data_IF_544139793605
#
_entry.id   IF_544139793605
#
_cell.length_a   1.000
_cell.length_b   1.000
_cell.length_c   1.000
_cell.angle_alpha   90.00
_cell.angle_beta   90.00
_cell.angle_gamma   90.00
#
_symmetry.space_group_name_H-M   'P 1'
#
loop_
_entity.id
_entity.type
_entity.pdbx_description
1 polymer ?
#
# COMPACT_ATOMS: atom_id res chain seq x y z
N UNK A 1 13.27 10.64 -27.71
CA UNK A 1 11.85 10.16 -26.32
C UNK A 1 12.19 10.03 -25.13
N UNK A 2 11.88 11.47 -24.99
CA UNK A 2 11.94 11.94 -23.33
C UNK A 2 10.79 10.86 -22.45
N UNK A 3 10.38 10.55 -22.92
CA UNK A 3 8.73 10.16 -22.13
C UNK A 3 8.80 8.80 -22.30
N UNK A 4 9.99 8.47 -22.70
CA UNK A 4 10.30 6.69 -22.42
C UNK A 4 11.35 7.09 -20.76
N UNK A 5 12.18 7.72 -20.71
CA UNK A 5 13.02 8.08 -19.46
C UNK A 5 12.32 8.32 -18.39
N UNK A 6 11.31 9.01 -18.82
CA UNK A 6 10.30 9.45 -17.63
C UNK A 6 9.79 8.33 -16.74
N UNK A 7 9.05 7.79 -17.96
CA UNK A 7 8.79 6.55 -17.50
C UNK A 7 9.15 5.83 -16.69
N UNK A 8 10.40 5.41 -16.94
CA UNK A 8 11.12 4.28 -16.65
C UNK A 8 11.77 5.20 -15.31
N UNK A 9 11.66 5.78 -14.66
CA UNK A 9 11.66 6.36 -13.45
C UNK A 9 11.00 6.19 -11.91
N UNK A 10 9.30 5.63 -12.68
CA UNK A 10 8.54 5.51 -11.80
C UNK A 10 8.18 3.80 -11.53
N UNK A 11 9.62 3.43 -11.37
CA UNK A 11 9.56 2.02 -10.87
C UNK A 11 9.33 1.94 -9.82
N UNK A 12 8.73 0.75 -9.00
CA UNK A 12 9.17 0.64 -7.41
C UNK A 12 10.31 0.43 -7.01
N UNK A 13 11.16 0.32 -7.79
CA UNK A 13 12.93 0.43 -7.36
C UNK A 13 13.41 2.08 -7.32
N UNK A 14 12.69 2.55 -8.02
CA UNK A 14 13.00 3.94 -8.15
C UNK A 14 12.72 4.66 -7.69
N UNK A 15 11.13 4.51 -6.55
CA UNK A 15 10.09 5.08 -5.77
C UNK A 15 11.84 5.02 -4.56
N UNK A 16 11.75 3.84 -4.36
CA UNK A 16 12.67 3.27 -2.88
C UNK A 16 14.27 4.16 -3.18
N UNK A 17 14.70 4.38 -3.93
CA UNK A 17 15.66 5.30 -4.33
C UNK A 17 15.63 6.70 -3.93
N UNK A 18 14.42 7.32 -4.39
CA UNK A 18 14.09 9.18 -3.63
C UNK A 18 13.65 8.44 -2.39
N UNK A 19 13.19 7.56 -1.56
CA UNK A 19 13.12 7.69 -0.42
C UNK A 19 14.54 7.08 0.22
N UNK A 20 15.29 6.98 -0.18
CA UNK A 20 16.66 6.68 0.68
C UNK A 20 16.61 5.63 1.82
N UNK A 21 15.73 4.16 0.43
CA UNK A 21 15.65 3.21 1.38
C UNK A 21 16.60 1.77 0.53
N UNK A 22 16.91 2.56 -0.87
CA UNK A 22 17.69 1.66 -1.37
C UNK A 22 18.03 2.72 -2.53
N UNK A 23 19.67 1.81 -2.58
CA UNK A 23 20.63 2.68 -3.25
C UNK A 23 20.37 2.44 -4.95
N UNK A 24 21.65 3.24 -5.65
CA UNK A 24 20.83 2.90 -7.06
C UNK A 24 21.55 2.05 -7.98
N UNK A 25 22.40 0.94 -6.99
CA UNK A 25 23.21 0.09 -7.94
C UNK A 25 22.06 -1.20 -7.02
N UNK A 26 21.56 -1.16 -6.08
CA UNK A 26 20.56 -2.32 -5.76
C UNK A 26 19.44 -2.11 -6.74
N UNK A 27 18.83 -1.05 -7.06
CA UNK A 27 17.51 -0.50 -7.89
C UNK A 27 17.26 -1.11 -8.80
N UNK A 28 19.00 -1.12 -9.83
CA UNK A 28 19.71 -1.48 -10.90
C UNK A 28 19.36 -3.30 -11.34
N UNK A 29 19.79 -3.43 -9.79
CA UNK A 29 20.12 -4.87 -9.94
C UNK A 29 17.97 -6.02 -9.92
N UNK A 30 17.46 -5.24 -9.10
CA UNK A 30 16.10 -5.39 -9.00
C UNK A 30 15.54 -5.49 -10.36
N UNK A 31 15.79 -4.09 -11.23
CA UNK A 31 15.51 -3.90 -12.46
C UNK A 31 15.91 -5.20 -13.34
N UNK A 32 17.02 -5.62 -13.17
CA UNK A 32 17.78 -6.56 -13.94
C UNK A 32 17.25 -7.95 -14.13
N UNK A 33 16.86 -8.34 -12.49
CA UNK A 33 16.10 -9.61 -11.91
C UNK A 33 15.07 -9.45 -12.84
N UNK A 34 14.65 -8.85 -12.07
CA UNK A 34 12.60 -8.65 -13.16
C UNK A 34 12.76 -9.08 -14.29
N UNK A 35 13.74 -8.08 -15.30
CA UNK A 35 14.00 -8.96 -17.03
C UNK A 35 14.33 -10.18 -17.48
N UNK A 36 14.89 -10.72 -16.53
CA UNK A 36 15.32 -12.03 -16.31
C UNK A 36 14.72 -13.53 -16.08
N UNK A 37 14.20 -12.84 -14.82
CA UNK A 37 13.44 -13.78 -13.65
C UNK A 37 11.48 -14.11 -14.67
N UNK A 38 11.23 -12.74 -14.69
CA UNK A 38 9.70 -12.40 -14.89
C UNK A 38 9.18 -12.34 -13.45
N UNK A 39 9.58 -12.43 -12.62
CA UNK A 39 9.25 -11.79 -11.19
C UNK A 39 9.12 -10.43 -10.42
N UNK A 40 7.93 -9.75 -10.13
CA UNK A 40 8.14 -8.32 -10.30
C UNK A 40 8.74 -7.78 -8.85
N UNK A 41 8.90 -6.78 -9.50
CA UNK A 41 9.75 -6.05 -8.19
C UNK A 41 9.66 -5.98 -6.80
N UNK A 42 8.42 -5.46 -7.03
CA UNK A 42 8.10 -6.40 -5.27
C UNK A 42 8.33 -7.82 -4.82
N UNK A 43 8.11 -8.73 -5.21
CA UNK A 43 8.31 -10.18 -5.19
C UNK A 43 10.14 -9.91 -4.94
N UNK A 44 10.67 -9.14 -5.76
CA UNK A 44 12.29 -9.45 -5.44
C UNK A 44 12.70 -8.75 -4.15
N UNK A 45 12.03 -7.93 -3.82
CA UNK A 45 12.55 -6.78 -2.80
C UNK A 45 12.24 -7.34 -1.45
N UNK A 46 11.10 -8.21 -1.62
CA UNK A 46 10.35 -8.76 -0.53
C UNK A 46 11.08 -9.89 0.08
N UNK A 47 11.48 -11.12 -1.00
CA UNK A 47 11.89 -12.08 -0.84
C UNK A 47 13.87 -11.92 -0.36
N UNK A 48 14.45 -10.64 -0.85
CA UNK A 48 16.07 -10.25 -0.78
C UNK A 48 15.95 -9.30 0.81
N UNK A 49 14.59 -8.74 1.38
CA UNK A 49 14.91 -7.62 2.27
C UNK A 49 15.87 -7.13 2.46
N UNK A 50 15.45 -6.28 0.95
CA UNK A 50 16.52 -5.52 0.75
C UNK A 50 15.94 -3.95 1.68
N UNK A 51 14.77 -3.78 1.66
CA UNK A 51 13.88 -2.66 2.43
C UNK A 51 13.16 -3.09 3.40
N UNK A 52 12.84 -2.42 4.77
CA UNK A 52 11.98 -2.32 5.59
C UNK A 52 10.35 -2.13 4.98
N UNK A 53 9.34 -3.41 5.78
CA UNK A 53 8.50 -3.32 5.34
C UNK A 53 7.46 -2.00 4.76
N UNK A 54 7.95 -0.83 6.00
CA UNK A 54 7.00 0.51 6.35
C UNK A 54 7.99 1.16 4.66
N UNK A 55 9.07 0.68 4.06
CA UNK A 55 9.51 1.83 3.35
C UNK A 55 8.47 1.19 1.79
N UNK A 56 8.99 -0.21 2.25
CA UNK A 56 7.76 -0.64 0.64
C UNK A 56 6.58 -0.51 0.21
N UNK A 57 6.05 -0.60 1.72
CA UNK A 57 4.88 0.08 1.18
C UNK A 57 4.25 1.31 1.45
N UNK A 58 4.96 2.31 1.56
CA UNK A 58 5.47 3.66 1.76
C UNK A 58 5.25 4.13 0.04
N UNK A 59 6.71 2.90 -0.56
CA UNK A 59 6.66 3.39 -1.50
C UNK A 59 5.59 2.84 -2.99
N UNK A 60 4.66 1.44 -2.58
CA UNK A 60 3.70 1.31 -3.35
C UNK A 60 2.73 2.43 -2.83
N UNK A 61 2.72 2.84 -2.05
CA UNK A 61 1.48 4.28 -1.67
C UNK A 61 1.74 4.99 -2.77
N UNK A 62 3.20 5.66 -2.97
CA UNK A 62 3.76 6.57 -4.37
C UNK A 62 3.30 6.16 -5.62
N UNK A 63 3.97 5.45 -5.83
CA UNK A 63 3.43 4.37 -7.16
C UNK A 63 2.24 4.08 -7.84
N UNK A 64 1.32 4.29 -6.70
CA UNK A 64 -0.16 4.19 -7.19
C UNK A 64 -0.74 5.29 -6.59
N UNK A 65 -0.18 6.26 -6.36
CA UNK A 65 -1.07 7.69 -5.75
C UNK A 65 -1.80 7.57 -4.64
N UNK A 66 -1.79 6.30 -3.91
CA UNK A 66 -2.94 6.43 -2.67
C UNK A 66 -1.95 6.86 -1.50
N UNK A 67 -2.75 7.76 -0.41
CA UNK A 67 -2.31 7.95 0.51
C UNK A 67 -1.57 7.25 1.60
N UNK A 68 -0.68 7.38 2.37
CA UNK A 68 0.13 6.51 3.26
C UNK A 68 -0.10 7.39 4.62
N UNK A 69 -0.48 6.70 5.59
CA UNK A 69 -0.55 7.05 7.18
C UNK A 69 0.34 6.01 7.81
N UNK A 70 0.84 6.39 9.23
CA UNK A 70 1.06 5.53 10.35
C UNK A 70 -0.17 5.53 11.32
N UNK A 71 0.04 4.32 11.42
CA UNK A 71 -1.69 4.17 12.86
C UNK A 71 -0.87 4.51 14.29
N UNK A 72 0.50 4.54 14.51
CA UNK A 72 0.80 4.71 15.74
C UNK A 72 0.73 6.39 16.17
N UNK A 73 0.83 7.22 15.30
CA UNK A 73 0.33 8.48 15.22
C UNK A 73 -1.20 9.16 15.25
N UNK A 74 -1.63 8.36 14.21
CA UNK A 74 -3.36 8.68 13.76
C UNK A 74 -4.16 8.26 14.88
N UNK A 75 -5.22 9.20 15.25
CA UNK A 75 -6.29 8.49 16.10
C UNK A 75 -7.34 8.34 15.50
N UNK A 76 -8.11 6.52 15.69
CA UNK A 76 -9.40 5.57 15.08
C UNK A 76 -10.25 6.25 15.98
N UNK A 77 -10.97 6.52 14.96
CA UNK A 77 -12.55 6.97 15.38
C UNK A 77 -13.60 5.67 15.85
N UNK A 78 -14.01 5.99 17.01
CA UNK A 78 -15.00 4.69 17.60
C UNK A 78 -15.97 4.23 16.70
N UNK A 79 -16.53 5.06 15.94
CA UNK A 79 -17.11 4.62 14.85
C UNK A 79 -16.79 3.56 13.77
N UNK A 80 -15.35 3.82 13.46
CA UNK A 80 -14.85 3.00 12.10
C UNK A 80 -14.75 2.04 12.82
N UNK A 81 -14.38 1.65 14.03
CA UNK A 81 -13.92 0.63 14.66
C UNK A 81 -15.48 -0.21 14.79
N UNK A 82 -16.28 0.34 15.05
CA UNK A 82 -17.95 -0.22 14.77
C UNK A 82 -18.04 -0.87 13.43
N UNK A 83 -17.43 -0.38 12.37
CA UNK A 83 -18.11 -0.85 10.93
C UNK A 83 -17.62 -1.89 10.86
N UNK A 84 -16.88 -2.13 11.25
CA UNK A 84 -15.63 -3.78 10.51
C UNK A 84 -15.72 -4.43 11.99
N UNK A 85 -15.72 -5.75 11.94
CA UNK A 85 -15.53 -7.08 12.76
C UNK A 85 -14.28 -7.05 12.80
N UNK A 86 -13.32 -7.29 14.14
CA UNK A 86 -11.77 -7.75 14.40
C UNK A 86 -11.70 -8.74 13.55
N UNK A 87 -12.13 -10.03 13.37
CA UNK A 87 -12.18 -10.91 12.91
C UNK A 87 -12.12 -10.69 11.07
N UNK A 88 -12.71 -9.99 10.60
CA UNK A 88 -12.84 -9.29 9.02
C UNK A 88 -11.53 -8.53 9.21
N UNK A 89 -11.42 -7.72 10.12
CA UNK A 89 -10.22 -6.57 9.75
C UNK A 89 -8.80 -7.76 9.81
N UNK A 90 -8.84 -8.35 10.48
CA UNK A 90 -7.20 -9.75 11.03
C UNK A 90 -7.35 -10.40 9.32
N UNK A 91 -8.53 -10.94 8.88
CA UNK A 91 -8.59 -11.42 7.79
C UNK A 91 -8.19 -11.32 6.72
N UNK A 92 -7.99 -9.89 6.61
CA UNK A 92 -7.88 -9.13 5.24
C UNK A 92 -6.85 -8.03 5.47
N UNK A 93 -6.19 -8.14 6.67
CA UNK A 93 -4.90 -6.86 7.36
C UNK A 93 -5.05 -5.14 6.91
N UNK A 94 -6.85 -5.45 7.20
CA UNK A 94 -7.05 -3.88 7.41
C UNK A 94 -7.77 -3.40 8.45
N UNK A 95 -7.52 -2.10 8.78
CA UNK A 95 -7.91 -1.01 9.84
C UNK A 95 -8.80 -0.14 9.50
N UNK A 96 -10.13 0.12 10.15
CA UNK A 96 -10.88 0.95 9.55
C UNK A 96 -10.14 2.62 10.52
N UNK A 97 -10.20 3.47 9.95
CA UNK A 97 -9.72 4.63 10.59
C UNK A 97 -10.08 6.03 10.79
N UNK A 98 -11.39 6.14 9.62
CA UNK A 98 -12.52 6.99 9.30
C UNK A 98 -14.02 7.15 8.95
N UNK A 99 -14.94 6.98 9.40
CA UNK A 99 -15.98 7.03 8.67
C UNK A 99 -16.46 8.44 8.86
N UNK A 100 -16.91 8.93 7.66
CA UNK A 100 -17.94 9.57 7.51
C UNK A 100 -19.27 9.52 6.82
N UNK A 101 -20.33 9.46 7.74
CA UNK A 101 -21.35 9.09 7.63
C UNK A 101 -22.17 10.41 6.93
N UNK A 102 -22.05 11.25 6.58
CA UNK A 102 -22.78 12.14 5.38
C UNK A 102 -22.38 11.42 3.81
N UNK A 103 -21.05 11.36 3.75
CA UNK A 103 -20.88 10.89 2.30
C UNK A 103 -20.76 9.14 2.40
N UNK A 104 -21.19 8.24 3.29
CA UNK A 104 -21.13 7.00 3.83
C UNK A 104 -19.74 6.87 2.95
N UNK A 105 -18.84 6.83 3.57
CA UNK A 105 -17.54 6.83 3.24
C UNK A 105 -16.45 5.98 4.43
N UNK A 106 -16.14 4.85 4.30
CA UNK A 106 -15.27 3.86 4.81
C UNK A 106 -13.45 4.21 4.97
N UNK A 107 -13.04 5.15 5.61
CA UNK A 107 -11.40 4.97 4.96
C UNK A 107 -10.76 3.89 6.08
N UNK A 108 -10.19 3.20 5.00
CA UNK A 108 -9.04 2.02 5.34
C UNK A 108 -8.25 1.55 5.62
N UNK A 109 -7.24 1.46 6.54
CA UNK A 109 -5.85 1.42 6.31
C UNK A 109 -5.70 0.02 5.79
N UNK A 110 -4.95 -0.27 4.75
CA UNK A 110 -4.43 -1.53 4.49
C UNK A 110 -3.10 -1.92 3.73
N UNK A 111 -2.28 -3.29 4.47
CA UNK A 111 -1.07 -3.71 4.05
C UNK A 111 -0.84 -3.82 2.89
N UNK A 112 -2.20 -4.09 1.83
CA UNK A 112 -2.72 -4.00 0.34
C UNK A 112 -3.25 -3.32 -0.04
N UNK A 113 -3.43 -1.89 -0.38
CA UNK A 113 -4.50 -1.28 -0.70
C UNK A 113 -5.18 -1.34 -1.98
N UNK A 114 -4.83 -2.26 -2.75
CA UNK A 114 -5.26 -2.58 -3.96
C UNK A 114 -5.97 -4.13 -4.05
N UNK A 115 -5.88 -4.42 -2.92
CA UNK A 115 -6.89 -5.62 -2.78
C UNK A 115 -8.08 -5.38 -3.18
N UNK A 116 -8.58 -5.36 -4.48
CA UNK A 116 -10.13 -4.79 -4.72
C UNK A 116 -11.21 -6.06 -4.47
N UNK A 117 -10.56 -7.04 -3.95
CA UNK A 117 -11.69 -8.23 -3.45
C UNK A 117 -12.03 -8.24 -2.19
N UNK A 118 -10.89 -7.82 -0.90
CA UNK A 118 -10.93 -7.15 0.59
C UNK A 118 -11.83 -5.64 0.12
N UNK A 119 -11.75 -4.68 -0.20
CA UNK A 119 -12.67 -3.88 -0.89
C UNK A 119 -14.16 -3.97 -0.92
N UNK A 120 -14.08 -4.87 -2.36
CA UNK A 120 -15.59 -5.12 -2.56
C UNK A 120 -16.54 -6.02 -1.50
N UNK A 121 -15.76 -6.74 -0.78
CA UNK A 121 -15.97 -7.46 0.24
C UNK A 121 -16.40 -6.68 1.75
N UNK A 122 -15.94 -5.53 2.03
CA UNK A 122 -15.93 -4.30 2.85
C UNK A 122 -17.26 -3.96 2.59
N UNK A 123 -17.24 -2.99 1.12
CA UNK A 123 -18.30 -2.29 0.76
C UNK A 123 -19.61 -3.15 0.55
N UNK A 124 -19.43 -4.19 0.20
CA UNK A 124 -20.66 -4.97 0.14
C UNK A 124 -21.46 -5.13 1.89
N UNK A 125 -21.09 -5.39 2.56
CA UNK A 125 -21.40 -6.12 3.81
C UNK A 125 -21.50 -4.47 5.24
N UNK A 126 -20.41 -3.53 4.41
CA UNK A 126 -20.96 -2.20 5.67
C UNK A 126 -22.11 -1.47 4.45
N UNK A 127 -22.37 -1.64 3.10
CA UNK A 127 -22.97 -0.53 2.25
C UNK A 127 -22.56 1.07 2.28
N UNK A 128 -20.46 0.69 2.71
CA UNK A 128 -20.42 2.05 2.69
C UNK A 128 -19.18 2.13 1.21
N UNK A 129 -19.12 3.08 1.05
CA UNK A 129 -18.05 3.34 0.15
C UNK A 129 -16.62 3.11 1.02
N UNK A 130 -15.52 2.27 0.36
CA UNK A 130 -14.51 2.28 0.59
C UNK A 130 -13.13 3.47 -0.07
N UNK A 131 -12.68 3.83 1.02
CA UNK A 131 -11.14 4.84 0.50
C UNK A 131 -10.08 3.82 1.41
N UNK A 132 -9.11 3.53 0.38
CA UNK A 132 -8.01 2.53 0.98
C UNK A 132 -7.08 3.48 0.93
N UNK A 133 -5.92 3.63 1.93
CA UNK A 133 -5.25 4.09 2.24
C UNK A 133 -3.89 2.92 2.79
N UNK A 134 -2.80 3.45 2.66
CA UNK A 134 -1.41 2.82 2.79
C UNK A 134 -1.15 2.41 4.27
N UNK A 135 -0.62 1.85 4.57
CA UNK A 135 -0.54 1.42 6.40
C UNK A 135 0.60 0.38 6.46
N UNK A 136 1.63 0.56 7.11
CA UNK A 136 2.31 -0.43 7.55
C UNK A 136 0.88 -1.74 8.22
N UNK A 137 1.32 -2.88 8.44
CA UNK A 137 0.46 -3.97 9.12
C UNK A 137 1.27 -3.56 10.73
N UNK A 138 -0.21 -3.91 11.46
CA UNK A 138 0.17 -3.38 12.87
C UNK A 138 1.00 -4.55 13.75
#
# INVERSE_FOLDING_TARGET
MPNVTAQSTNTLADILVTLGALDAKRAQQVKDTEIQSGTTQEDIIKKSELVPESKLVEAKAKLYNIPYIDLSTMPVAPDALSAISQEVAERFGIFPVALDRKDKALTLAMSDPLDLTAIEFIEQKTNLKVKPVAAEPA
#
